data_IF_254085797183
#
_entry.id   IF_254085797183
#
_cell.length_a   1.000
_cell.length_b   1.000
_cell.length_c   1.000
_cell.angle_alpha   90.00
_cell.angle_beta   90.00
_cell.angle_gamma   90.00
#
_symmetry.space_group_name_H-M   'P 1'
#
loop_
_entity.id
_entity.type
_entity.pdbx_description
1 polymer ?
#
# COMPACT_ATOMS: atom_id res chain seq x y z
N UNK A 1 15.45 -1.29 -14.62
CA UNK A 1 14.61 -0.45 -14.63
C UNK A 1 14.27 -0.15 -13.11
N UNK A 2 13.59 1.28 -12.38
CA UNK A 2 13.46 1.60 -11.34
C UNK A 2 11.97 0.79 -11.02
N UNK A 3 11.29 -0.23 -10.57
CA UNK A 3 10.00 -0.33 -10.23
C UNK A 3 9.43 0.89 -9.29
N UNK A 4 8.15 0.91 -10.60
CA UNK A 4 7.08 1.91 -9.51
C UNK A 4 6.72 1.69 -8.41
N UNK A 5 6.82 0.56 -8.01
CA UNK A 5 6.64 -0.21 -6.43
C UNK A 5 7.74 -0.45 -5.49
N UNK A 6 7.20 -0.29 -4.45
CA UNK A 6 7.92 -0.82 -3.37
C UNK A 6 7.55 -1.27 -2.38
N UNK A 7 8.56 -2.52 -1.86
CA UNK A 7 7.54 -3.02 -0.60
C UNK A 7 8.88 -3.51 0.41
N UNK A 8 8.13 -3.89 2.11
CA UNK A 8 8.18 -3.86 3.37
C UNK A 8 7.79 -5.13 3.76
N UNK A 9 8.70 -6.05 4.95
CA UNK A 9 7.41 -6.74 6.25
C UNK A 9 8.17 -5.77 7.10
N UNK A 10 6.78 -6.15 7.85
CA UNK A 10 7.23 -5.49 9.91
C UNK A 10 6.29 -6.01 10.63
N UNK A 11 6.63 -6.98 11.26
CA UNK A 11 5.94 -7.97 12.24
C UNK A 11 4.58 -8.89 11.06
N UNK A 12 3.70 -8.51 11.15
CA UNK A 12 2.08 -9.12 10.18
C UNK A 12 1.65 -8.29 9.25
N UNK A 13 2.31 -6.83 9.01
CA UNK A 13 2.33 -6.52 8.21
C UNK A 13 2.63 -5.92 6.94
N UNK A 14 2.21 -6.20 5.49
CA UNK A 14 3.10 -5.90 4.53
C UNK A 14 3.03 -4.36 3.87
N UNK A 15 4.03 -3.73 4.01
CA UNK A 15 3.45 -2.15 3.78
C UNK A 15 4.34 -1.93 1.86
N UNK A 16 3.30 -1.60 1.41
CA UNK A 16 3.71 -0.78 -0.31
C UNK A 16 3.81 0.45 -0.38
N UNK A 17 4.70 0.92 -1.05
CA UNK A 17 4.88 2.20 -1.67
C UNK A 17 4.65 2.26 -3.30
N UNK A 18 3.52 2.92 -3.69
CA UNK A 18 3.58 2.97 -5.12
C UNK A 18 3.81 4.78 -5.46
N UNK A 19 4.92 4.45 -6.47
CA UNK A 19 5.21 6.22 -6.81
C UNK A 19 3.94 6.92 -8.28
N UNK A 20 4.08 8.17 -7.95
CA UNK A 20 3.01 9.01 -9.03
C UNK A 20 3.97 8.68 -10.38
N UNK A 21 3.71 7.01 -10.83
CA UNK A 21 3.44 6.69 -11.88
C UNK A 21 2.69 5.48 -12.17
N UNK A 22 1.87 5.20 -13.53
CA UNK A 22 1.41 3.86 -13.67
C UNK A 22 2.21 2.54 -13.08
N UNK A 23 1.01 1.84 -13.02
CA UNK A 23 2.05 0.86 -12.34
C UNK A 23 2.03 -0.51 -13.85
N UNK A 24 2.89 -0.91 -14.44
CA UNK A 24 2.47 -1.63 -15.31
C UNK A 24 1.74 -2.84 -15.02
N UNK A 25 1.04 -3.55 -15.76
CA UNK A 25 0.19 -5.19 -15.09
C UNK A 25 1.25 -5.93 -14.90
N UNK A 26 2.72 -5.96 -15.74
CA UNK A 26 3.01 -7.12 -15.40
C UNK A 26 4.16 -6.72 -13.81
N UNK A 27 4.55 -5.58 -13.79
CA UNK A 27 4.84 -5.26 -12.12
C UNK A 27 3.89 -5.50 -11.13
N UNK A 28 2.90 -5.39 -11.60
CA UNK A 28 1.46 -5.41 -10.73
C UNK A 28 1.42 -7.21 -10.26
N UNK A 29 1.60 -7.90 -11.45
CA UNK A 29 1.41 -9.14 -11.39
C UNK A 29 2.75 -9.70 -10.52
N UNK A 30 3.51 -9.39 -10.79
CA UNK A 30 4.84 -9.81 -10.13
C UNK A 30 4.83 -9.29 -8.86
N UNK A 31 4.81 -8.35 -8.39
CA UNK A 31 4.12 -7.72 -6.71
C UNK A 31 2.87 -8.80 -6.11
N UNK A 32 1.81 -9.20 -6.98
CA UNK A 32 1.05 -9.65 -6.41
C UNK A 32 2.08 -11.23 -6.30
N UNK A 33 2.60 -12.13 -7.26
CA UNK A 33 3.13 -13.55 -7.25
C UNK A 33 4.15 -13.16 -6.11
N UNK A 34 4.94 -12.38 -5.54
CA UNK A 34 5.78 -12.24 -4.86
C UNK A 34 5.64 -12.39 -3.54
N UNK A 35 4.06 -12.08 -3.09
CA UNK A 35 3.46 -12.01 -1.76
C UNK A 35 2.70 -13.15 -1.49
N UNK A 36 3.83 -14.05 -0.65
CA UNK A 36 2.76 -14.97 -0.47
C UNK A 36 1.47 -14.86 0.33
N UNK A 37 0.44 -14.41 -0.13
CA UNK A 37 -1.05 -13.91 0.32
C UNK A 37 -1.77 -15.16 1.80
N UNK A 38 -1.23 -15.58 1.95
CA UNK A 38 -1.45 -16.85 2.87
C UNK A 38 -0.43 -16.37 4.38
N UNK A 39 0.02 -15.22 4.17
CA UNK A 39 1.28 -15.12 5.43
C UNK A 39 0.60 -13.94 5.85
N UNK A 40 0.26 -12.76 5.35
CA UNK A 40 -0.16 -11.78 5.77
C UNK A 40 -1.80 -10.96 5.91
N UNK A 41 -1.93 -11.01 7.55
CA UNK A 41 -3.35 -10.57 7.72
C UNK A 41 -3.49 -8.94 7.27
N UNK A 42 -2.77 -8.37 7.14
CA UNK A 42 -2.69 -6.84 7.08
C UNK A 42 -1.90 -6.03 5.77
N UNK A 43 -2.28 -5.23 5.31
CA UNK A 43 -1.70 -4.40 4.10
C UNK A 43 -1.54 -2.82 4.68
N UNK A 44 -0.79 -2.26 4.22
CA UNK A 44 -0.16 -0.80 4.50
C UNK A 44 0.31 -0.29 3.01
N UNK A 45 -1.03 0.01 2.05
CA UNK A 45 -0.78 0.36 1.04
C UNK A 45 -0.46 1.81 0.87
N UNK A 46 0.77 2.36 0.54
CA UNK A 46 0.57 4.01 0.70
C UNK A 46 1.32 4.64 -1.02
N UNK A 47 1.41 5.91 -0.98
CA UNK A 47 1.50 6.38 -2.46
C UNK A 47 1.56 7.72 -1.95
N UNK A 48 2.17 8.64 -3.29
CA UNK A 48 2.30 9.80 -3.06
C UNK A 48 1.77 10.28 -4.31
N UNK A 49 1.45 11.64 -4.85
CA UNK A 49 0.70 11.39 -6.11
C UNK A 49 -0.64 11.07 -6.88
N UNK A 50 -0.95 10.58 -7.46
CA UNK A 50 -2.52 10.05 -8.12
C UNK A 50 -2.07 8.81 -8.59
N UNK A 51 -2.12 7.42 -7.57
CA UNK A 51 -2.47 5.93 -7.83
C UNK A 51 -3.19 5.95 -9.43
N UNK A 52 -2.72 6.00 -10.45
CA UNK A 52 -2.86 5.40 -11.53
C UNK A 52 -3.56 3.94 -11.62
N UNK A 53 -4.39 3.22 -10.92
CA UNK A 53 -4.80 1.90 -10.77
C UNK A 53 -5.99 1.80 -11.73
N UNK A 54 -5.99 0.69 -12.44
CA UNK A 54 -6.62 0.31 -13.92
C UNK A 54 -8.06 -0.43 -12.82
N UNK A 55 -9.19 -0.64 -13.50
CA UNK A 55 -10.09 -1.37 -13.20
C UNK A 55 -9.69 -2.53 -12.80
N UNK A 56 -8.83 -3.19 -13.94
CA UNK A 56 -8.76 -4.98 -13.85
C UNK A 56 -7.95 -4.90 -12.61
N UNK A 57 -6.69 -4.28 -12.27
CA UNK A 57 -5.73 -4.53 -11.47
C UNK A 57 -6.39 -4.01 -9.82
N UNK A 58 -7.60 -2.87 -9.70
CA UNK A 58 -8.69 -3.29 -8.96
C UNK A 58 -9.06 -4.17 -8.60
N UNK A 59 -9.63 -4.99 -9.33
CA UNK A 59 -10.46 -6.12 -9.09
C UNK A 59 -9.61 -7.07 -8.59
N UNK A 60 -8.68 -7.48 -9.11
CA UNK A 60 -7.61 -8.85 -8.79
C UNK A 60 -7.49 -8.27 -7.09
N UNK A 61 -6.91 -6.89 -6.71
CA UNK A 61 -6.80 -6.50 -5.24
C UNK A 61 -7.70 -6.76 -4.83
N UNK A 62 -8.83 -6.94 -5.26
CA UNK A 62 -9.78 -7.03 -4.38
C UNK A 62 -10.27 -8.39 -3.91
N UNK A 63 -9.65 -9.65 -4.80
CA UNK A 63 -9.66 -10.44 -4.77
C UNK A 63 -8.66 -11.38 -3.74
N UNK A 64 -7.60 -10.69 -3.97
CA UNK A 64 -6.27 -10.92 -3.39
C UNK A 64 -6.41 -10.78 -2.13
N UNK A 65 -7.09 -8.99 -1.52
CA UNK A 65 -6.33 -8.61 -0.30
C UNK A 65 -8.24 -8.98 0.49
N UNK A 66 -8.89 -9.94 -0.05
CA UNK A 66 -10.54 -9.84 0.39
C UNK A 66 -10.50 -10.52 2.09
N UNK A 67 -9.88 -11.28 2.48
CA UNK A 67 -9.81 -11.39 3.95
C UNK A 67 -8.26 -10.24 4.71
N UNK A 68 -8.00 -9.69 4.08
CA UNK A 68 -6.64 -8.98 5.02
C UNK A 68 -7.37 -7.66 5.45
N UNK A 69 -6.89 -7.62 6.63
CA UNK A 69 -7.61 -5.59 7.00
C UNK A 69 -6.21 -4.73 5.81
N UNK A 70 -6.81 -3.94 5.39
CA UNK A 70 -6.26 -2.53 4.70
C UNK A 70 -6.06 -1.56 5.09
N UNK A 71 -5.18 -0.76 5.03
CA UNK A 71 -5.07 0.71 5.83
C UNK A 71 -4.45 0.74 4.12
N UNK A 72 -4.83 2.55 3.71
CA UNK A 72 -3.97 3.05 2.63
C UNK A 72 -3.83 4.28 3.22
N UNK A 73 -2.47 5.14 2.76
CA UNK A 73 -1.96 6.62 2.77
C UNK A 73 -1.24 7.11 1.58
N UNK A 74 -2.21 8.16 1.55
CA UNK A 74 -2.28 8.96 0.12
C UNK A 74 -2.16 10.72 0.26
N UNK A 75 -1.67 11.39 -0.74
CA UNK A 75 -1.96 12.55 -0.24
C UNK A 75 -2.83 12.80 -1.18
N UNK A 76 -3.17 12.29 -2.42
CA UNK A 76 -3.95 12.69 -2.90
C UNK A 76 -5.60 12.27 -2.84
N UNK A 77 -6.41 13.15 -2.99
CA UNK A 77 -7.76 13.37 -2.86
C UNK A 77 -8.86 12.39 -3.78
N UNK A 78 -8.41 12.37 -4.85
CA UNK A 78 -8.98 11.10 -5.80
C UNK A 78 -8.70 9.58 -5.24
N UNK A 79 -7.62 9.66 -5.40
CA UNK A 79 -7.15 7.94 -4.79
C UNK A 79 -7.54 7.84 -3.72
N UNK A 80 -7.71 8.49 -2.42
CA UNK A 80 -8.64 8.40 -1.38
C UNK A 80 -9.85 7.69 -1.67
N UNK A 81 -10.49 8.11 -2.76
CA UNK A 81 -12.08 7.92 -2.95
C UNK A 81 -12.13 6.60 -3.61
N UNK A 82 -11.22 6.69 -4.75
CA UNK A 82 -11.12 5.37 -5.65
C UNK A 82 -11.02 4.49 -4.07
N UNK A 83 -9.90 4.36 -3.36
CA UNK A 83 -9.76 2.88 -2.31
C UNK A 83 -10.85 3.03 -1.33
N UNK A 84 -11.37 4.11 -1.00
CA UNK A 84 -12.96 4.17 -0.68
C UNK A 84 -13.80 3.02 -0.97
N UNK A 85 -14.22 3.65 -2.72
CA UNK A 85 -15.46 2.91 -3.32
C UNK A 85 -14.66 1.58 -3.27
N UNK A 86 -13.19 0.74 -3.13
CA UNK A 86 -13.01 -0.67 -3.15
C UNK A 86 -13.42 -1.40 -1.88
N UNK A 87 -13.83 -0.61 -0.68
CA UNK A 87 -14.47 -1.13 0.42
C UNK A 87 -15.70 -1.77 -0.15
N UNK A 88 -16.42 -0.99 -1.28
CA UNK A 88 -17.42 -1.53 -2.14
C UNK A 88 -17.58 -3.16 -2.41
N UNK A 89 -16.32 -3.28 -2.61
CA UNK A 89 -16.19 -4.74 -3.44
C UNK A 89 -15.95 -5.73 -2.09
N UNK A 90 -15.89 -5.49 -1.21
CA UNK A 90 -16.13 -6.19 0.23
C UNK A 90 -14.51 -6.40 0.91
N UNK A 91 -14.08 -5.12 0.48
CA UNK A 91 -12.52 -5.25 1.32
C UNK A 91 -12.92 -4.78 2.77
N UNK A 92 -11.53 -4.65 3.15
CA UNK A 92 -11.71 -4.28 4.86
C UNK A 92 -11.10 -3.71 4.69
N UNK A 93 -11.31 -2.37 4.07
CA UNK A 93 -10.72 -1.21 3.72
C UNK A 93 -10.69 0.30 4.22
N UNK A 94 -9.42 0.78 4.78
CA UNK A 94 -9.71 2.36 5.58
C UNK A 94 -8.58 3.44 4.78
N UNK A 95 -9.39 4.40 4.22
CA UNK A 95 -8.38 5.70 3.55
C UNK A 95 -7.71 6.74 4.64
N UNK A 96 -6.42 7.21 4.16
CA UNK A 96 -5.78 7.81 5.19
C UNK A 96 -4.87 8.76 4.35
N UNK A 97 -4.58 9.96 5.35
CA UNK A 97 -3.67 11.31 5.05
C UNK A 97 -2.60 10.90 4.98
N UNK A 98 -1.69 11.39 4.84
CA UNK A 98 0.23 11.02 5.38
C UNK A 98 0.32 12.07 6.26
N UNK A 99 -0.63 13.14 7.07
CA UNK A 99 -0.69 13.49 8.50
C UNK A 99 -1.18 12.33 9.23
N UNK A 100 -1.92 11.51 8.67
CA UNK A 100 -2.75 10.54 9.44
C UNK A 100 -1.68 9.23 9.55
N UNK A 101 -0.71 8.83 8.97
CA UNK A 101 0.05 7.80 9.63
C UNK A 101 -0.22 6.89 10.26
N UNK A 102 -0.16 7.11 12.06
CA UNK A 102 -0.44 6.77 12.74
C UNK A 102 -1.63 6.16 12.76
N UNK A 103 -2.95 6.90 12.78
CA UNK A 103 -3.94 6.49 12.93
C UNK A 103 -4.06 5.31 11.74
N UNK A 104 -3.54 5.00 10.54
CA UNK A 104 -3.07 4.27 9.56
C UNK A 104 -2.87 3.18 10.48
N UNK A 105 -1.74 3.21 11.25
CA UNK A 105 -1.17 1.93 11.44
C UNK A 105 -1.91 1.43 12.76
N UNK A 106 -2.21 1.98 13.39
CA UNK A 106 -3.13 2.52 14.80
C UNK A 106 -4.70 0.88 14.94
N UNK A 107 -5.05 1.46 13.41
CA UNK A 107 -6.22 1.11 12.39
C UNK A 107 -5.86 -0.42 11.92
N UNK A 108 -4.70 -0.74 11.57
CA UNK A 108 -4.26 -1.87 11.28
C UNK A 108 -3.89 -3.10 12.77
N UNK A 109 -3.91 -2.24 13.64
CA UNK A 109 -3.77 -3.23 15.08
C UNK A 109 -2.54 -4.15 14.35
N UNK A 110 -0.84 -3.59 14.19
CA UNK A 110 -0.19 -4.52 14.23
C UNK A 110 0.48 -5.52 15.02
N UNK A 111 0.95 -6.69 14.78
CA UNK A 111 1.46 -7.80 15.58
C UNK A 111 2.71 -8.40 15.77
N UNK A 112 3.98 -8.30 16.19
CA UNK A 112 5.22 -8.75 16.37
C UNK A 112 6.30 -7.60 16.05
N UNK A 113 5.14 -6.54 15.75
CA UNK A 113 5.93 -4.90 15.41
C UNK A 113 5.42 -3.84 16.58
N UNK A 114 5.67 -3.02 16.61
CA UNK A 114 5.44 -1.84 17.23
C UNK A 114 4.93 -0.77 16.80
N UNK A 115 3.65 0.33 16.98
CA UNK A 115 3.60 1.31 15.87
C UNK A 115 4.46 2.17 15.31
N UNK A 116 5.60 2.24 16.66
CA UNK A 116 6.95 3.36 16.40
C UNK A 116 7.17 2.70 14.88
N UNK A 117 7.84 1.49 14.94
CA UNK A 117 8.89 0.96 14.21
C UNK A 117 7.97 0.38 13.12
N UNK A 118 6.44 0.51 12.78
CA UNK A 118 5.71 0.77 11.67
C UNK A 118 5.66 1.28 10.88
N UNK A 119 5.96 2.62 11.53
CA UNK A 119 5.68 4.12 11.11
C UNK A 119 7.02 4.26 10.56
N UNK A 120 8.53 4.11 11.49
CA UNK A 120 9.63 4.11 10.94
C UNK A 120 10.54 3.40 9.77
N UNK A 121 9.50 2.25 9.14
CA UNK A 121 9.59 1.52 7.90
C UNK A 121 9.25 2.12 6.98
N UNK A 122 8.09 2.48 7.71
CA UNK A 122 6.98 3.34 6.11
C UNK A 122 7.60 4.32 5.92
N UNK A 123 8.09 5.43 6.46
CA UNK A 123 8.87 6.62 6.25
C UNK A 123 10.11 6.61 5.85
N UNK A 124 11.32 5.55 6.21
CA UNK A 124 11.89 5.07 5.38
C UNK A 124 11.96 4.29 3.70
N UNK A 125 11.23 3.60 3.59
CA UNK A 125 10.78 2.85 2.16
C UNK A 125 10.14 4.57 1.93
N UNK A 126 9.36 5.21 1.92
CA UNK A 126 9.19 5.95 1.40
C UNK A 126 10.25 7.37 0.69
N UNK A 127 11.01 7.54 1.88
CA UNK A 127 12.10 8.23 1.24
C UNK A 127 13.08 7.47 0.31
N UNK A 128 13.49 6.39 0.79
CA UNK A 128 14.73 5.58 -0.71
C UNK A 128 13.20 5.52 -1.67
N UNK A 129 12.43 5.09 -1.90
CA UNK A 129 11.76 5.44 -2.97
C UNK A 129 11.45 6.63 -4.06
N UNK A 130 11.51 7.38 -2.91
CA UNK A 130 11.48 8.82 -3.74
C UNK A 130 12.84 9.90 -4.20
N UNK A 131 13.92 8.89 -3.27
CA UNK A 131 15.31 9.69 -3.87
C UNK A 131 15.70 8.42 -5.01
N UNK A 132 14.99 7.44 -4.88
CA UNK A 132 15.05 6.93 -6.45
C UNK A 132 14.60 7.24 -7.54
N UNK A 133 14.06 8.27 -7.43
CA UNK A 133 13.59 9.10 -9.09
C UNK A 133 13.98 10.14 -9.17
N UNK A 134 14.79 11.17 -8.11
CA UNK A 134 15.56 11.65 -8.56
C UNK A 134 17.02 11.75 -9.06
N UNK A 135 17.10 10.54 -9.03
CA UNK A 135 18.41 10.53 -10.15
C UNK A 135 18.25 9.73 -11.60
N UNK A 136 16.72 9.40 -11.74
CA UNK A 136 16.52 8.99 -13.01
C UNK A 136 16.27 10.01 -14.72
#
# INVERSE_FOLDING_TARGET
>A
MSSSLSWAIAGDVLIAFNRPHPIPDDVFELFIKTIPTYQYAKLLATSTGPANISSTQRKHFSEIFRSAKVATVSDHRLTRGVITAMGWLGLDIKAFGWDRLRDAVEYLDPRGVTPAELNGVTLKLREKSMRLDSVA
#
